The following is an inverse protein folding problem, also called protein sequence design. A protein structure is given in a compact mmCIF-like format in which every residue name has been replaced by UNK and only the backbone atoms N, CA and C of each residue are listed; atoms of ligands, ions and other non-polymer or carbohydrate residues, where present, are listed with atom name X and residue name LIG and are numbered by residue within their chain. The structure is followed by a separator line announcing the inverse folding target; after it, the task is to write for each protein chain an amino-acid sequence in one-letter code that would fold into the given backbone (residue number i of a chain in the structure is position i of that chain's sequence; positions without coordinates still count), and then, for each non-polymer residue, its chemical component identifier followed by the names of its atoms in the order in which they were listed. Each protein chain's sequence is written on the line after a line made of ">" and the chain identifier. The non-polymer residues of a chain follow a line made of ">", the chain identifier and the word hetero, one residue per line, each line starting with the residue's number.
data_IF_917050920356
#
_entry.id   IF_917050920356
#
_cell.length_a   1.000
_cell.length_b   1.000
_cell.length_c   1.000
_cell.angle_alpha   90.00
_cell.angle_beta   90.00
_cell.angle_gamma   90.00
#
_symmetry.space_group_name_H-M   'P 1'
#
loop_
_entity.id
_entity.type
_entity.pdbx_description
1 polymer ?
#
# COMPACT_ATOMS: atom_id res chain seq x y z
N UNK A 1 -9.87 36.85 -20.50
CA UNK A 1 -8.64 37.01 -19.34
C UNK A 1 -8.50 35.75 -18.91
N UNK A 2 -7.24 35.11 -19.66
CA UNK A 2 -6.02 33.59 -19.18
C UNK A 2 -7.11 32.72 -19.28
N UNK A 3 -6.71 32.16 -20.76
CA UNK A 3 -6.67 30.82 -21.46
C UNK A 3 -5.64 30.02 -20.58
N UNK A 4 -6.10 29.11 -19.31
CA UNK A 4 -5.03 28.50 -19.23
C UNK A 4 -4.57 27.62 -19.50
N UNK A 5 -3.17 27.40 -20.34
CA UNK A 5 -2.80 26.45 -21.04
C UNK A 5 -3.09 25.08 -19.68
N UNK A 6 -3.55 24.05 -20.57
CA UNK A 6 -3.21 22.76 -19.61
C UNK A 6 -1.82 22.40 -19.77
N UNK A 7 -1.53 22.30 -18.03
CA UNK A 7 -0.03 21.78 -18.10
C UNK A 7 0.01 20.51 -18.51
N UNK A 8 1.44 20.22 -18.98
CA UNK A 8 1.48 18.82 -19.81
C UNK A 8 1.27 18.04 -18.13
N UNK A 9 1.42 16.72 -18.76
CA UNK A 9 1.51 15.54 -17.37
C UNK A 9 2.85 15.55 -17.54
N UNK A 10 3.92 15.64 -17.87
CA UNK A 10 5.07 15.66 -17.49
C UNK A 10 5.64 17.19 -16.69
N UNK A 11 5.28 18.11 -17.22
CA UNK A 11 5.13 19.65 -16.37
C UNK A 11 4.80 18.89 -14.64
N UNK A 12 3.08 18.29 -14.83
CA UNK A 12 2.25 17.81 -13.53
C UNK A 12 3.50 17.14 -13.15
N UNK A 13 3.97 15.92 -13.56
CA UNK A 13 4.84 15.03 -12.81
C UNK A 13 6.16 15.93 -11.91
N UNK A 14 6.66 17.29 -12.51
CA UNK A 14 7.63 17.80 -12.35
C UNK A 14 7.35 18.67 -11.03
N UNK A 15 6.17 19.39 -11.51
CA UNK A 15 5.14 19.89 -10.01
C UNK A 15 4.98 18.65 -8.75
N UNK A 16 4.64 17.93 -8.89
CA UNK A 16 4.45 17.12 -7.99
C UNK A 16 5.76 16.27 -7.15
N UNK A 17 6.85 16.27 -7.74
CA UNK A 17 8.18 16.01 -7.90
C UNK A 17 8.80 17.00 -6.92
N UNK A 18 8.69 18.07 -6.92
CA UNK A 18 9.30 19.59 -6.62
C UNK A 18 8.24 19.92 -4.88
N UNK A 19 7.21 19.74 -5.17
CA UNK A 19 6.26 19.62 -4.10
C UNK A 19 7.30 18.43 -3.10
N UNK A 20 6.83 17.43 -3.32
CA UNK A 20 7.28 15.86 -2.54
C UNK A 20 9.20 16.49 -1.76
N UNK A 21 9.69 16.76 -2.73
CA UNK A 21 11.26 17.33 -2.53
C UNK A 21 10.78 18.60 -1.20
N UNK A 22 10.11 19.62 -1.21
CA UNK A 22 10.49 20.85 -0.33
C UNK A 22 9.52 20.01 1.30
N UNK A 23 8.73 19.49 0.99
CA UNK A 23 7.58 18.67 1.76
C UNK A 23 7.83 17.16 2.86
N UNK A 24 8.50 16.67 1.99
CA UNK A 24 9.05 15.05 1.91
C UNK A 24 9.19 14.54 3.60
N UNK A 25 10.51 15.41 3.74
CA UNK A 25 10.99 15.15 5.31
C UNK A 25 9.90 15.85 6.24
N UNK A 26 9.56 16.92 5.87
CA UNK A 26 8.51 17.50 6.70
C UNK A 26 7.42 16.87 7.31
N UNK A 27 6.75 15.56 6.48
CA UNK A 27 5.67 14.76 6.43
C UNK A 27 5.94 13.98 7.76
N UNK A 28 4.93 14.19 8.61
CA UNK A 28 5.13 13.66 10.33
C UNK A 28 5.09 12.12 10.63
N UNK A 29 4.11 11.68 9.42
CA UNK A 29 3.77 10.63 9.43
C UNK A 29 5.03 9.07 8.57
N UNK A 30 5.57 8.05 9.58
CA UNK A 30 6.39 7.73 8.54
C UNK A 30 6.10 6.07 7.73
N UNK A 31 4.64 6.33 7.94
CA UNK A 31 4.15 5.14 7.57
C UNK A 31 3.95 5.17 6.12
N UNK A 32 3.16 4.21 5.61
CA UNK A 32 3.16 3.86 3.85
C UNK A 32 1.98 5.00 3.61
N UNK A 33 0.53 4.57 4.01
CA UNK A 33 -1.06 5.43 3.05
C UNK A 33 -0.40 6.39 2.75
N UNK A 34 -0.40 7.57 4.32
CA UNK A 34 0.36 9.07 4.19
C UNK A 34 1.28 9.68 4.43
N UNK A 35 1.94 8.63 4.72
CA UNK A 35 3.74 8.60 5.06
C UNK A 35 4.79 8.91 4.24
N UNK A 36 6.05 9.31 4.78
CA UNK A 36 7.20 9.00 4.28
C UNK A 36 7.66 7.85 3.59
N UNK A 37 7.28 6.50 3.62
CA UNK A 37 7.08 5.25 2.72
C UNK A 37 6.67 5.67 1.08
N UNK A 38 5.12 6.24 1.44
CA UNK A 38 4.83 6.51 0.04
C UNK A 38 5.75 7.44 -0.67
N UNK A 39 6.30 8.63 -0.09
CA UNK A 39 7.19 9.42 -0.97
C UNK A 39 8.40 9.14 -1.44
N UNK A 40 8.96 7.74 -0.66
CA UNK A 40 9.92 7.21 -1.27
C UNK A 40 9.89 6.33 -2.03
N UNK A 41 8.46 5.60 -2.07
CA UNK A 41 7.96 4.43 -3.44
C UNK A 41 7.95 5.42 -4.68
N UNK A 42 7.89 6.39 -4.48
CA UNK A 42 6.97 7.67 -5.78
C UNK A 42 8.62 8.03 -6.48
N UNK A 43 9.45 8.44 -5.31
CA UNK A 43 10.95 8.78 -6.10
C UNK A 43 11.84 7.91 -6.32
N UNK A 44 11.52 6.51 -6.06
CA UNK A 44 12.22 5.49 -6.93
C UNK A 44 11.71 5.56 -7.97
N UNK A 45 10.03 4.72 -8.48
CA UNK A 45 9.76 5.34 -9.65
C UNK A 45 10.19 6.49 -10.51
N UNK A 46 10.10 7.78 -10.09
CA UNK A 46 10.23 9.12 -10.24
C UNK A 46 12.42 9.08 -10.66
N UNK A 47 12.91 8.43 -9.89
CA UNK A 47 14.41 8.48 -10.64
C UNK A 47 14.57 7.57 -11.81
N UNK A 48 13.88 6.40 -12.11
CA UNK A 48 13.56 5.32 -13.27
C UNK A 48 13.24 6.27 -14.24
N UNK A 49 11.93 6.83 -13.86
CA UNK A 49 11.00 7.61 -15.24
C UNK A 49 12.31 8.78 -15.73
N UNK A 50 13.09 9.40 -14.66
CA UNK A 50 13.56 11.02 -14.75
C UNK A 50 15.43 10.30 -15.40
N UNK A 51 16.12 8.56 -15.41
CA UNK A 51 17.08 8.40 -15.14
C UNK A 51 18.58 9.63 -14.14
N UNK A 52 17.65 9.93 -13.71
CA UNK A 52 18.67 10.62 -12.21
C UNK A 52 18.65 9.99 -11.26
N UNK A 53 19.62 9.30 -10.53
CA UNK A 53 19.65 8.56 -9.33
C UNK A 53 19.61 9.63 -7.91
N UNK A 54 19.52 11.44 -7.85
CA UNK A 54 19.39 12.03 -7.01
C UNK A 54 18.18 11.66 -6.19
N UNK A 55 17.35 11.08 -7.44
CA UNK A 55 15.71 11.27 -6.71
C UNK A 55 15.62 9.64 -5.59
N UNK A 56 16.35 8.65 -6.39
CA UNK A 56 16.55 7.55 -5.73
C UNK A 56 17.85 7.54 -4.66
N UNK A 57 18.43 8.66 -4.24
CA UNK A 57 19.54 8.78 -3.04
C UNK A 57 18.56 9.86 -1.59
N UNK A 58 17.59 10.93 -2.80
CA UNK A 58 17.12 11.35 -1.71
C UNK A 58 16.04 10.54 -1.02
N UNK A 59 15.94 9.04 -2.15
CA UNK A 59 14.22 8.30 -1.24
C UNK A 59 14.88 7.71 -0.11
N UNK A 60 16.50 6.86 -0.30
CA UNK A 60 17.41 6.54 0.66
C UNK A 60 16.67 7.19 2.05
N UNK A 61 17.02 8.46 2.02
CA UNK A 61 17.57 9.64 2.68
C UNK A 61 16.20 9.44 3.33
N UNK A 62 14.99 10.17 2.98
CA UNK A 62 13.85 9.45 3.59
C UNK A 62 13.47 8.88 4.35
N UNK A 63 13.87 7.34 3.46
CA UNK A 63 13.98 6.22 4.41
C UNK A 63 14.77 6.13 5.76
N UNK A 64 15.89 6.57 5.58
CA UNK A 64 16.55 6.45 7.05
C UNK A 64 16.47 7.46 7.99
N UNK A 65 15.27 8.74 7.34
CA UNK A 65 14.77 9.43 8.95
C UNK A 65 13.70 9.01 9.40
N UNK A 66 12.72 7.87 7.93
CA UNK A 66 11.54 7.00 8.33
C UNK A 66 12.15 6.22 9.87
N UNK A 67 13.04 5.66 9.57
CA UNK A 67 13.78 4.67 10.85
C UNK A 67 14.00 5.28 12.04
N UNK A 68 14.42 6.62 12.04
CA UNK A 68 14.91 7.56 13.24
C UNK A 68 13.74 7.55 13.96
N UNK A 69 12.34 7.99 13.01
CA UNK A 69 10.96 8.39 13.80
C UNK A 69 10.27 7.01 14.35
N UNK A 70 10.79 5.74 13.77
CA UNK A 70 9.75 4.21 14.72
C UNK A 70 10.81 4.19 15.98
N UNK A 71 10.19 4.04 16.86
CA UNK A 71 10.54 3.72 18.37
C UNK A 71 9.43 2.82 18.86
N UNK A 72 9.52 2.51 19.91
CA UNK A 72 9.22 1.06 21.07
C UNK A 72 7.59 1.21 20.89
N UNK A 73 6.87 2.41 21.01
CA UNK A 73 5.40 2.61 21.02
C UNK A 73 4.76 3.00 19.60
N UNK A 74 5.48 3.21 18.17
CA UNK A 74 5.13 3.10 17.20
C UNK A 74 4.27 1.91 16.89
N UNK A 75 2.93 2.17 16.79
CA UNK A 75 2.25 1.27 16.01
C UNK A 75 1.96 0.30 15.26
N UNK A 76 1.54 -0.78 15.20
CA UNK A 76 2.02 -1.53 14.29
C UNK A 76 1.21 -2.29 13.01
N UNK A 77 0.20 -0.47 12.94
CA UNK A 77 -1.07 -0.82 12.16
C UNK A 77 -0.48 -0.78 10.76
N UNK A 78 -1.11 -0.69 9.59
CA UNK A 78 -0.36 -0.80 8.20
C UNK A 78 -0.66 0.64 7.74
N UNK A 79 -1.30 1.24 8.28
CA UNK A 79 -1.74 2.74 7.59
C UNK A 79 -0.05 3.71 7.89
N UNK A 80 0.05 3.68 9.30
CA UNK A 80 0.79 4.22 9.66
C UNK A 80 1.71 3.80 10.38
N UNK A 81 1.79 2.34 10.72
CA UNK A 81 2.82 1.50 11.54
C UNK A 81 3.68 0.83 10.52
N UNK A 82 4.12 -0.09 11.79
CA UNK A 82 5.26 -1.03 11.10
C UNK A 82 5.24 -1.95 10.17
N UNK A 83 3.68 -2.34 10.05
CA UNK A 83 3.48 -3.65 9.20
C UNK A 83 3.14 -2.70 7.69
N UNK A 84 2.55 -1.62 7.48
CA UNK A 84 2.75 -0.86 5.78
C UNK A 84 4.41 -0.65 5.96
N UNK A 85 5.03 -0.16 6.45
CA UNK A 85 6.33 0.14 6.17
C UNK A 85 7.33 -1.17 6.04
N UNK A 86 7.20 -2.33 6.70
CA UNK A 86 7.68 -3.25 6.28
C UNK A 86 7.11 -3.79 4.72
N UNK A 87 5.58 -3.71 4.51
CA UNK A 87 5.18 -4.16 3.49
C UNK A 87 5.68 -3.25 2.12
N UNK A 88 6.20 -1.96 2.54
CA UNK A 88 6.79 -0.70 1.51
C UNK A 88 8.02 -1.02 1.38
N UNK A 89 9.21 -1.67 2.07
CA UNK A 89 9.92 -2.14 2.11
C UNK A 89 10.80 -3.34 1.22
N UNK A 90 9.12 -4.30 1.57
CA UNK A 90 9.34 -5.25 0.53
C UNK A 90 9.02 -5.17 -0.97
N UNK A 91 8.03 -3.85 -1.00
CA UNK A 91 7.72 -3.57 -2.63
C UNK A 91 9.16 -3.08 -3.00
N UNK A 92 9.64 -2.20 -2.35
CA UNK A 92 11.09 -1.69 -3.35
C UNK A 92 11.74 -2.58 -3.52
N UNK A 93 12.51 -3.83 -2.95
CA UNK A 93 13.03 -4.95 -2.74
C UNK A 93 12.46 -5.72 -4.01
N UNK A 94 11.17 -5.71 -4.33
CA UNK A 94 10.61 -7.07 -5.21
C UNK A 94 10.55 -6.28 -6.42
N UNK A 95 10.72 -4.73 -6.87
CA UNK A 95 10.78 -3.94 -8.00
C UNK A 95 12.40 -3.57 -7.98
N UNK A 96 13.62 -4.49 -7.86
CA UNK A 96 14.98 -4.28 -7.60
C UNK A 96 15.35 -2.70 -7.20
N UNK A 97 14.12 -2.01 -6.64
CA UNK A 97 14.74 -0.31 -6.21
C UNK A 97 15.93 -0.40 -5.07
N UNK A 98 15.55 -1.53 -3.98
CA UNK A 98 16.67 -1.66 -2.97
C UNK A 98 17.03 -2.77 -2.79
N UNK A 99 18.88 -2.90 -2.72
CA UNK A 99 19.50 -4.27 -2.73
C UNK A 99 19.96 -4.45 -1.48
N UNK A 100 19.41 -5.34 -0.18
CA UNK A 100 19.27 -5.48 1.03
C UNK A 100 19.61 -7.17 1.47
N UNK A 101 19.67 -7.15 2.79
CA UNK A 101 20.19 -8.43 3.47
C UNK A 101 18.74 -9.48 3.77
N UNK A 102 18.24 -10.42 3.62
CA UNK A 102 17.39 -11.13 4.40
C UNK A 102 17.24 -10.35 5.90
N UNK A 103 17.64 -10.25 6.68
CA UNK A 103 17.44 -9.86 8.07
C UNK A 103 17.47 -8.81 7.74
N UNK A 104 16.62 -7.34 6.61
CA UNK A 104 16.49 -6.46 6.79
C UNK A 104 15.07 -5.43 7.97
N UNK A 105 14.18 -6.99 8.25
CA UNK A 105 13.34 -6.00 8.89
C UNK A 105 12.83 -6.95 10.37
N UNK A 106 14.49 -7.59 10.62
CA UNK A 106 13.89 -8.43 11.95
C UNK A 106 13.38 -7.97 13.47
N UNK A 107 13.91 -6.61 13.38
CA UNK A 107 13.20 -5.81 14.28
C UNK A 107 11.92 -5.61 14.53
N UNK A 108 11.55 -5.52 13.31
CA UNK A 108 9.70 -5.49 12.71
C UNK A 108 9.34 -7.03 12.86
N UNK A 109 10.22 -7.67 12.20
CA UNK A 109 9.17 -9.29 12.51
C UNK A 109 8.93 -9.48 14.23
N UNK A 110 10.02 -9.28 14.93
CA UNK A 110 9.62 -9.19 16.78
C UNK A 110 8.84 -8.10 16.85
N UNK A 111 8.43 -7.35 16.57
CA UNK A 111 7.06 -6.43 17.17
C UNK A 111 5.78 -7.10 16.64
N UNK A 112 6.09 -7.54 14.98
CA UNK A 112 4.88 -8.00 14.39
C UNK A 112 4.24 -9.23 15.23
N UNK A 113 5.42 -9.97 15.79
CA UNK A 113 5.01 -11.24 16.33
C UNK A 113 4.36 -10.66 18.00
N UNK A 114 4.43 -10.19 18.26
CA UNK A 114 3.81 -9.53 19.60
C UNK A 114 2.39 -9.09 19.36
N UNK A 115 2.76 -7.97 18.20
CA UNK A 115 1.37 -7.75 17.78
C UNK A 115 0.11 -8.65 17.46
N UNK A 116 0.55 -9.49 16.31
CA UNK A 116 -0.22 -10.84 15.89
C UNK A 116 -0.79 -11.72 17.24
N UNK A 117 0.37 -12.12 18.32
CA UNK A 117 0.00 -13.31 19.21
C UNK A 117 -0.24 -12.56 20.66
N UNK A 118 -0.27 -11.60 20.77
CA UNK A 118 0.10 -10.89 22.33
C UNK A 118 -0.80 -9.54 22.62
N UNK A 119 -0.82 -8.40 21.91
CA UNK A 119 -1.48 -8.15 21.61
C UNK A 119 -2.64 -7.69 21.37
N UNK A 120 -3.98 -6.99 21.95
CA UNK A 120 -4.94 -6.94 21.35
C UNK A 120 -5.10 -5.93 20.17
N UNK A 121 -6.09 -6.50 19.18
CA UNK A 121 -6.11 -6.04 17.83
C UNK A 121 -7.54 -5.29 18.00
N UNK A 122 -7.64 -4.20 17.06
CA UNK A 122 -8.95 -3.67 16.91
C UNK A 122 -9.99 -3.93 15.91
N UNK A 123 -9.60 -4.69 14.73
CA UNK A 123 -10.41 -5.04 14.07
C UNK A 123 -9.98 -5.76 12.78
N UNK A 124 -10.67 -6.31 11.74
CA UNK A 124 -9.98 -7.20 10.82
C UNK A 124 -9.97 -5.71 9.51
N UNK A 125 -9.73 -5.12 9.26
CA UNK A 125 -9.55 -4.10 8.65
C UNK A 125 -8.24 -3.81 7.88
N UNK A 126 -7.85 -3.73 6.49
CA UNK A 126 -6.68 -3.48 6.17
C UNK A 126 -5.54 -2.40 6.94
N UNK A 127 -6.12 -1.22 7.59
CA UNK A 127 -4.91 -0.08 7.44
C UNK A 127 -5.11 -0.37 9.18
N UNK A 128 -5.69 -0.66 10.38
CA UNK A 128 -5.74 -0.93 11.52
C UNK A 128 -5.94 -1.95 12.00
N UNK A 129 -6.14 -3.30 11.41
CA UNK A 129 -6.55 -4.49 11.64
C UNK A 129 -5.91 -5.72 11.17
N UNK A 130 -6.70 -7.03 11.81
CA UNK A 130 -5.64 -8.12 11.87
C UNK A 130 -5.27 -8.42 9.89
N UNK A 131 -6.09 -7.81 9.32
CA UNK A 131 -5.69 -8.21 7.49
C UNK A 131 -4.48 -7.67 6.81
N UNK A 132 -4.38 -6.43 7.71
CA UNK A 132 -2.85 -5.30 7.33
C UNK A 132 -1.92 -6.10 8.37
N UNK A 133 -2.27 -6.88 9.01
CA UNK A 133 -0.64 -7.52 9.73
C UNK A 133 -0.24 -8.85 9.02
N UNK A 134 -1.80 -9.30 8.33
CA UNK A 134 -1.72 -10.65 7.67
C UNK A 134 -0.39 -10.18 6.24
N UNK A 135 -1.09 -9.31 5.42
CA UNK A 135 -0.11 -8.20 4.68
C UNK A 135 1.26 -8.55 4.94
N UNK A 136 1.78 -7.90 5.77
CA UNK A 136 3.28 -7.83 6.24
C UNK A 136 3.67 -9.43 6.21
N UNK A 137 2.95 -10.36 7.10
CA UNK A 137 3.59 -11.80 7.17
C UNK A 137 3.32 -12.40 5.63
N UNK A 138 2.41 -12.14 4.77
CA UNK A 138 2.55 -12.75 3.48
C UNK A 138 4.04 -12.15 2.68
N UNK A 139 4.41 -10.97 3.34
CA UNK A 139 5.57 -10.36 2.34
C UNK A 139 6.74 -10.71 3.02
N UNK A 140 6.95 -11.57 4.32
CA UNK A 140 8.10 -11.92 4.85
C UNK A 140 8.27 -13.83 4.48
N UNK A 141 7.31 -14.65 3.95
CA UNK A 141 7.50 -15.99 3.49
C UNK A 141 8.44 -16.13 2.15
N UNK A 142 9.06 -15.02 1.61
CA UNK A 142 9.61 -15.32 0.75
C UNK A 142 11.27 -15.35 1.22
N UNK A 143 11.75 -14.87 2.59
CA UNK A 143 12.44 -14.76 3.26
C UNK A 143 13.18 -16.01 3.85
N UNK A 144 14.20 -16.41 4.06
CA UNK A 144 14.29 -18.23 4.92
C UNK A 144 14.47 -17.74 6.34
N UNK A 145 14.97 -16.20 6.79
CA UNK A 145 14.63 -16.27 8.64
C UNK A 145 13.31 -16.23 8.78
N UNK A 146 12.61 -15.24 8.22
CA UNK A 146 11.41 -15.16 8.80
C UNK A 146 10.19 -15.91 8.52
N UNK A 147 10.59 -16.69 7.33
CA UNK A 147 9.41 -17.51 7.59
C UNK A 147 8.94 -18.44 8.42
N UNK A 148 9.31 -19.25 8.94
CA UNK A 148 8.82 -19.79 10.02
C UNK A 148 7.67 -18.85 10.65
N UNK A 149 7.95 -17.98 11.50
CA UNK A 149 6.92 -16.60 12.49
C UNK A 149 6.06 -16.18 11.31
N UNK A 150 6.26 -16.22 10.28
CA UNK A 150 5.08 -15.62 9.20
C UNK A 150 3.95 -16.85 9.09
N UNK A 151 4.42 -17.60 8.52
CA UNK A 151 3.60 -19.59 9.05
C UNK A 151 2.81 -19.32 10.23
N UNK A 152 3.70 -19.01 11.39
CA UNK A 152 2.67 -19.44 12.79
C UNK A 152 1.80 -17.87 12.40
N UNK A 153 2.10 -16.68 12.49
CA UNK A 153 1.44 -15.37 12.42
C UNK A 153 0.03 -15.67 11.61
N UNK A 154 0.36 -16.02 10.42
CA UNK A 154 -0.74 -15.88 9.48
C UNK A 154 -1.15 -17.21 9.54
N UNK A 155 -1.01 -18.69 10.24
CA UNK A 155 -2.04 -19.86 10.54
C UNK A 155 -2.94 -19.06 12.00
N UNK A 156 -2.21 -18.09 12.69
CA UNK A 156 -3.36 -17.80 14.05
C UNK A 156 -4.18 -16.44 12.96
N UNK A 157 -3.83 -15.66 12.62
CA UNK A 157 -4.61 -14.85 11.71
C UNK A 157 -5.77 -15.32 11.49
N UNK A 158 -5.28 -16.41 10.18
CA UNK A 158 -6.61 -17.20 9.79
C UNK A 158 -7.31 -17.99 10.63
N UNK A 159 -7.03 -18.40 11.61
CA UNK A 159 -8.16 -18.95 12.55
C UNK A 159 -8.27 -17.74 13.41
N UNK A 160 -8.10 -16.89 13.58
CA UNK A 160 -8.85 -15.64 14.11
C UNK A 160 -10.54 -15.29 12.92
N UNK A 161 -9.97 -15.01 12.19
CA UNK A 161 -10.50 -15.09 10.37
C UNK A 161 -11.65 -16.11 10.88
N UNK A 162 -11.49 -17.61 10.83
CA UNK A 162 -12.24 -18.50 11.04
C UNK A 162 -13.47 -18.23 11.98
N UNK A 163 -12.67 -18.20 13.49
CA UNK A 163 -13.57 -17.92 14.68
C UNK A 163 -14.75 -17.07 14.53
N UNK A 164 -14.40 -15.73 14.00
CA UNK A 164 -15.03 -14.81 14.02
C UNK A 164 -15.52 -14.29 12.97
N UNK A 165 -15.59 -14.86 11.80
CA UNK A 165 -16.54 -14.91 10.30
C UNK A 165 -18.06 -14.01 10.27
N UNK A 166 -18.90 -14.91 11.14
CA UNK A 166 -19.96 -13.87 11.34
C UNK A 166 -20.39 -12.89 11.57
N UNK A 167 -19.40 -12.67 12.19
CA UNK A 167 -19.20 -11.38 13.00
C UNK A 167 -18.15 -10.24 12.38
N UNK A 168 -18.14 -10.16 11.32
CA UNK A 168 -16.94 -9.66 10.47
C UNK A 168 -18.11 -8.15 9.52
N UNK A 169 -17.98 -7.02 10.36
CA UNK A 169 -18.25 -5.86 9.55
C UNK A 169 -18.23 -5.37 8.11
N UNK A 170 -19.23 -5.07 7.69
CA UNK A 170 -19.67 -4.98 6.30
C UNK A 170 -18.02 -4.81 5.41
N UNK A 171 -18.14 -3.17 6.43
CA UNK A 171 -17.24 -2.21 6.10
C UNK A 171 -15.84 -3.24 6.06
N UNK A 172 -15.64 -4.21 6.77
CA UNK A 172 -14.18 -4.78 6.88
C UNK A 172 -13.81 -6.19 5.49
N UNK A 173 -15.00 -6.89 5.45
CA UNK A 173 -15.65 -7.65 4.63
C UNK A 173 -15.08 -8.12 3.38
N UNK A 174 -14.65 -6.66 2.78
CA UNK A 174 -13.81 -6.67 1.34
C UNK A 174 -12.28 -6.66 1.40
N UNK A 175 -12.03 -6.49 2.89
CA UNK A 175 -10.37 -6.32 3.15
C UNK A 175 -9.80 -7.48 3.09
N UNK A 176 -10.66 -8.53 4.50
CA UNK A 176 -10.73 -9.86 5.06
C UNK A 176 -10.71 -10.87 3.09
N UNK A 177 -11.79 -10.86 2.62
CA UNK A 177 -11.63 -10.93 0.84
C UNK A 177 -10.45 -11.13 0.72
N UNK A 178 -9.97 -10.04 0.29
CA UNK A 178 -8.59 -9.50 -0.31
C UNK A 178 -7.58 -10.35 -0.12
N UNK A 179 -7.14 -10.32 1.54
CA UNK A 179 -6.14 -11.01 2.19
C UNK A 179 -6.38 -12.21 2.06
N UNK A 180 -7.49 -12.82 2.13
CA UNK A 180 -7.69 -14.82 1.94
C UNK A 180 -7.34 -15.16 0.54
N UNK A 181 -8.10 -14.02 -0.65
CA UNK A 181 -7.73 -14.25 -1.89
C UNK A 181 -6.10 -14.66 -2.39
N UNK A 182 -5.17 -13.20 -1.54
CA UNK A 182 -3.94 -13.10 -1.75
C UNK A 182 -3.09 -14.47 -1.27
N UNK A 183 -3.67 -14.75 -0.07
CA UNK A 183 -2.93 -16.01 1.06
C UNK A 183 -3.34 -17.38 0.03
N UNK A 184 -4.47 -17.80 -0.33
CA UNK A 184 -4.60 -19.01 -0.88
C UNK A 184 -3.70 -19.28 -2.26
N UNK A 185 -3.13 -17.93 -2.98
CA UNK A 185 -2.10 -18.07 -3.90
C UNK A 185 -0.97 -18.69 -3.59
N UNK A 186 -0.56 -18.78 -2.40
CA UNK A 186 0.90 -19.01 -1.92
C UNK A 186 0.72 -20.54 -1.54
N UNK A 187 1.33 -21.38 -1.41
CA UNK A 187 1.84 -22.68 -1.37
C UNK A 187 2.08 -23.07 -0.24
N UNK A 188 0.84 -23.82 0.29
CA UNK A 188 0.78 -24.20 1.86
C UNK A 188 -0.63 -23.86 2.17
N UNK A 189 -1.22 -22.85 1.97
CA UNK A 189 -2.48 -21.86 1.88
C UNK A 189 -3.66 -22.40 1.66
N UNK A 190 -3.51 -23.54 0.94
CA UNK A 190 -4.88 -23.75 0.00
C UNK A 190 -6.18 -24.62 0.88
N UNK A 191 -5.63 -24.60 2.33
CA UNK A 191 -6.90 -24.70 3.22
C UNK A 191 -7.72 -23.37 3.50
N UNK A 192 -7.33 -22.10 2.96
CA UNK A 192 -7.96 -21.01 3.31
C UNK A 192 -9.00 -21.07 1.92
N UNK A 193 -9.16 -21.84 0.81
CA UNK A 193 -10.05 -22.20 0.35
C UNK A 193 -11.84 -22.12 0.78
N UNK A 194 -11.87 -22.82 1.82
CA UNK A 194 -12.91 -23.14 2.37
C UNK A 194 -13.49 -22.02 2.83
N UNK A 195 -13.15 -21.12 3.34
CA UNK A 195 -13.15 -19.47 4.05
C UNK A 195 -13.20 -18.72 2.95
N UNK A 196 -12.28 -18.91 2.42
CA UNK A 196 -12.77 -17.54 0.61
C UNK A 196 -14.29 -18.14 0.37
N UNK A 197 -14.51 -18.75 0.19
CA UNK A 197 -15.50 -20.40 -0.65
C UNK A 197 -16.82 -19.00 0.29
N UNK A 198 -16.99 -19.08 1.46
CA UNK A 198 -17.89 -18.53 2.33
C UNK A 198 -18.01 -16.90 2.61
N UNK A 199 -16.38 -15.90 2.32
CA UNK A 199 -16.65 -14.72 1.94
C UNK A 199 -17.22 -14.42 0.28
N UNK A 200 -17.37 -14.92 -0.26
CA UNK A 200 -17.84 -14.73 -1.64
C UNK A 200 -19.50 -14.59 -1.38
N UNK A 201 -20.24 -15.41 -0.76
CA UNK A 201 -21.38 -14.87 0.42
C UNK A 201 -21.98 -13.64 0.52
N UNK A 202 -20.76 -12.67 0.47
CA UNK A 202 -20.79 -11.35 1.37
C UNK A 202 -20.74 -10.42 0.24
N UNK A 203 -22.40 -9.24 0.63
CA UNK A 203 -22.47 -8.76 -0.78
C UNK A 203 -21.27 -7.30 -1.27
N UNK A 204 -21.28 -7.17 -2.58
CA UNK A 204 -19.88 -6.29 -2.54
C UNK A 204 -20.30 -4.78 -2.61
N UNK A 205 -21.24 -4.50 -1.16
CA UNK A 205 -21.85 -3.17 -1.08
C UNK A 205 -20.55 -2.71 -0.76
N UNK A 206 -20.24 -1.21 -1.08
CA UNK A 206 -19.10 -0.46 -0.25
C UNK A 206 -17.75 -1.46 -0.50
N UNK A 207 -17.54 -2.05 -0.72
CA UNK A 207 -16.42 -2.56 -1.58
C UNK A 207 -15.15 -1.51 -1.71
N UNK A 208 -14.11 -1.53 -0.53
CA UNK A 208 -12.79 -0.53 -0.33
C UNK A 208 -13.50 0.64 -0.06
N UNK A 209 -14.20 0.84 1.51
CA UNK A 209 -14.42 2.27 1.79
C UNK A 209 -13.27 2.83 2.05
N UNK A 210 -12.27 1.92 2.64
CA UNK A 210 -10.73 2.47 3.24
C UNK A 210 -10.19 3.81 2.64
N UNK A 211 -10.67 3.55 1.09
CA UNK A 211 -10.18 4.24 -0.22
C UNK A 211 -10.89 5.51 0.24
N UNK A 212 -11.91 5.80 0.80
CA UNK A 212 -12.55 7.39 0.40
C UNK A 212 -12.50 7.67 -0.89
N UNK A 213 -13.16 9.35 -1.14
CA UNK A 213 -13.60 9.21 -2.24
C UNK A 213 -12.70 10.38 -2.96
N UNK A 214 -12.09 10.15 -3.90
CA UNK A 214 -10.98 10.88 -4.78
C UNK A 214 -10.81 10.40 -6.23
N UNK A 215 -10.53 11.10 -6.67
CA UNK A 215 -9.76 10.44 -8.51
C UNK A 215 -8.69 9.17 -8.31
N UNK A 216 -7.47 9.12 -7.24
CA UNK A 216 -7.26 8.24 -7.20
C UNK A 216 -7.85 6.99 -6.60
N UNK A 217 -8.25 7.51 -5.70
CA UNK A 217 -9.52 6.06 -4.72
C UNK A 217 -10.26 5.63 -5.93
N UNK A 218 -11.11 6.09 -6.33
CA UNK A 218 -11.72 5.54 -7.99
C UNK A 218 -10.64 4.49 -8.61
N UNK A 219 -9.65 5.26 -8.92
CA UNK A 219 -8.92 4.50 -10.10
C UNK A 219 -8.27 3.25 -8.91
N UNK A 220 -7.46 3.08 -7.95
CA UNK A 220 -7.31 2.45 -7.39
C UNK A 220 -8.33 1.15 -6.84
N UNK A 221 -9.28 1.65 -6.63
CA UNK A 221 -10.90 0.69 -6.25
C UNK A 221 -11.36 -0.20 -7.59
N UNK A 222 -11.29 0.28 -8.97
CA UNK A 222 -10.95 0.30 -10.07
C UNK A 222 -10.40 -1.13 -10.50
N UNK A 223 -8.94 -0.60 -10.14
CA UNK A 223 -7.90 -1.76 -10.55
C UNK A 223 -7.96 -3.39 -9.27
N UNK A 224 -8.17 -3.01 -7.78
CA UNK A 224 -8.78 -3.78 -7.16
C UNK A 224 -9.91 -5.09 -7.52
N UNK A 225 -10.90 -3.97 -8.08
CA UNK A 225 -12.13 -4.80 -8.09
C UNK A 225 -11.92 -5.27 -9.23
N UNK A 226 -11.12 -5.32 -10.22
CA UNK A 226 -10.77 -5.77 -11.69
C UNK A 226 -9.88 -7.30 -11.25
N UNK A 227 -9.01 -7.36 -9.93
CA UNK A 227 -8.44 -8.20 -9.70
C UNK A 227 -9.07 -9.25 -8.73
N UNK A 228 -9.87 -8.54 -7.89
CA UNK A 228 -10.51 -9.70 -6.19
C UNK A 228 -11.89 -10.16 -7.00
N UNK A 229 -12.60 -9.32 -7.74
CA UNK A 229 -14.18 -9.37 -7.85
C UNK A 229 -14.73 -9.68 -9.54
N UNK A 230 -13.44 -9.60 -9.91
CA UNK A 230 -13.66 -9.81 -11.20
C UNK A 230 -14.55 -8.77 -12.18
N UNK A 231 -14.71 -7.36 -11.53
CA UNK A 231 -15.72 -6.62 -12.13
C UNK A 231 -15.67 -5.87 -12.98
N UNK A 232 -14.13 -5.96 -13.98
CA UNK A 232 -13.76 -5.06 -14.73
C UNK A 232 -13.19 -5.52 -15.61
N UNK A 233 -13.25 -4.79 -16.88
CA UNK A 233 -12.39 -4.75 -18.54
C UNK A 233 -10.76 -3.80 -18.35
N UNK A 234 -10.12 -4.06 -19.14
CA UNK A 234 -8.42 -3.31 -18.93
C UNK A 234 -9.31 -2.02 -19.42
N UNK A 235 -9.94 -2.18 -20.63
CA UNK A 235 -10.19 -0.78 -21.18
C UNK A 235 -10.75 0.24 -20.46
N UNK A 236 -11.34 0.17 -19.15
CA UNK A 236 -11.90 1.18 -18.07
C UNK A 236 -10.88 1.35 -17.31
N UNK A 237 -9.76 0.65 -17.57
CA UNK A 237 -8.69 1.45 -16.29
C UNK A 237 -8.14 2.32 -17.36
N UNK A 238 -7.75 1.96 -18.34
CA UNK A 238 -7.09 2.57 -19.40
C UNK A 238 -8.31 4.09 -19.75
N UNK A 239 -9.14 3.89 -19.43
CA UNK A 239 -10.45 5.10 -19.68
C UNK A 239 -10.42 6.24 -18.88
N UNK A 240 -10.44 5.69 -17.57
CA UNK A 240 -9.67 6.40 -16.15
C UNK A 240 -8.63 7.25 -16.38
N UNK A 241 -6.86 6.79 -16.89
CA UNK A 241 -5.87 7.07 -16.94
C UNK A 241 -5.72 8.28 -18.30
N UNK A 242 -6.72 8.02 -19.08
CA UNK A 242 -7.08 8.71 -20.31
C UNK A 242 -7.60 10.42 -20.24
N UNK A 243 -8.34 10.24 -18.65
CA UNK A 243 -9.44 11.23 -18.09
C UNK A 243 -9.09 11.98 -16.64
N UNK A 244 -7.63 11.75 -16.10
CA UNK A 244 -7.12 12.30 -15.37
C UNK A 244 -7.16 13.67 -15.21
N UNK A 245 -7.58 14.25 -14.61
CA UNK A 245 -7.58 15.73 -14.02
C UNK A 245 -6.45 16.50 -14.22
N UNK A 246 -6.21 17.86 -14.15
CA UNK A 246 -5.25 18.10 -14.12
C UNK A 246 -4.91 18.41 -12.76
N UNK A 247 -3.65 18.52 -12.59
CA UNK A 247 -3.26 18.37 -10.46
C UNK A 247 -3.81 20.02 -10.12
N UNK A 248 -4.86 19.89 -8.92
CA UNK A 248 -5.37 21.18 -8.24
C UNK A 248 -3.82 21.62 -7.80
N UNK A 249 -3.38 22.41 -8.08
CA UNK A 249 -2.05 23.00 -7.53
C UNK A 249 -3.01 24.61 -6.45
N UNK A 250 -4.31 24.56 -6.64
CA UNK A 250 -4.60 25.34 -5.38
C UNK A 250 -4.80 25.04 -3.89
N UNK A 251 -5.33 23.69 -4.48
CA UNK A 251 -5.57 23.33 -2.75
C UNK A 251 -4.37 21.87 -2.71
N UNK A 252 -3.60 22.04 -1.97
CA UNK A 252 -2.60 21.07 -1.64
C UNK A 252 -3.54 19.65 -0.68
N UNK A 253 -2.70 18.63 -0.80
CA UNK A 253 -3.69 17.77 -0.38
C UNK A 253 -3.28 17.35 0.78
N UNK A 254 -4.08 16.36 1.08
CA UNK A 254 -4.34 16.08 2.33
C UNK A 254 -2.85 15.46 3.48
N UNK A 255 -2.54 14.74 2.67
CA UNK A 255 -1.51 14.14 2.79
C UNK A 255 0.06 14.18 1.65
N UNK A 256 1.21 13.98 1.91
CA UNK A 256 1.99 13.24 1.27
C UNK A 256 2.24 11.87 0.25
N UNK A 257 1.46 11.33 1.31
CA UNK A 257 1.93 9.54 0.66
C UNK A 257 1.13 8.80 -0.22
N UNK A 258 0.88 7.95 -0.64
CA UNK A 258 0.35 7.40 -1.04
C UNK A 258 -1.22 7.39 -1.68
N UNK A 259 -2.10 7.48 -0.35
CA UNK A 259 -3.47 7.75 -0.62
C UNK A 259 -4.05 9.20 -0.32
N UNK A 260 -4.27 9.57 -1.42
CA UNK A 260 -4.96 11.37 -1.41
C UNK A 260 -3.88 11.94 -0.87
N UNK A 261 -2.50 12.00 -1.83
CA UNK A 261 -1.32 12.23 -1.14
C UNK A 261 -0.66 13.40 -2.72
N UNK A 262 0.47 13.55 -2.94
CA UNK A 262 1.34 14.14 -4.08
C UNK A 262 2.01 12.42 -4.25
N UNK A 263 2.08 11.93 -3.88
CA UNK A 263 3.46 10.44 -4.21
C UNK A 263 2.30 9.91 -4.86
N UNK A 264 0.68 9.67 -4.26
CA UNK A 264 -0.15 9.00 -5.47
C UNK A 264 -0.07 9.49 -6.72
N UNK A 265 -0.50 10.82 -6.49
CA UNK A 265 -0.98 11.96 -7.69
C UNK A 265 0.47 11.72 -8.70
N UNK A 266 1.56 11.56 -8.29
CA UNK A 266 2.85 11.58 -9.20
C UNK A 266 2.72 9.89 -9.70
N UNK A 267 2.26 9.06 -8.76
CA UNK A 267 2.49 7.36 -9.13
C UNK A 267 1.37 6.90 -10.48
N UNK A 268 -0.05 7.81 -10.08
CA UNK A 268 -1.24 7.67 -11.01
C UNK A 268 -0.72 8.67 -12.66
N UNK A 269 -0.12 9.58 -12.58
CA UNK A 269 0.80 10.07 -13.49
C UNK A 269 1.34 9.17 -14.21
N UNK A 270 2.69 8.66 -13.80
CA UNK A 270 3.66 7.95 -14.30
C UNK A 270 2.98 7.17 -14.87
N UNK A 271 2.42 5.97 -14.15
CA UNK A 271 1.48 4.95 -15.23
C UNK A 271 0.34 5.39 -16.16
N UNK A 272 -0.31 6.62 -16.08
CA UNK A 272 -0.96 7.57 -17.70
C UNK A 272 0.08 7.37 -18.60
N UNK A 273 1.82 7.68 -18.60
CA UNK A 273 2.77 8.30 -19.55
C UNK A 273 3.30 6.59 -19.41
N UNK A 274 2.34 5.56 -19.01
CA UNK A 274 3.32 3.96 -19.02
C UNK A 274 5.02 3.88 -19.15
N UNK A 275 4.97 4.97 -17.88
CA UNK A 275 6.52 4.40 -17.27
C UNK A 275 6.36 3.77 -15.55
N UNK A 276 5.47 3.60 -15.24
CA UNK A 276 4.92 2.36 -14.20
C UNK A 276 3.82 1.42 -14.60
N UNK A 277 4.15 0.49 -13.90
CA UNK A 277 2.48 -0.25 -13.49
C UNK A 277 1.94 0.02 -12.64
N UNK A 278 0.56 -1.11 -12.95
CA UNK A 278 -0.35 -1.10 -11.22
C UNK A 278 -0.20 -1.28 -10.53
N UNK A 279 1.08 -1.86 -10.11
CA UNK A 279 1.73 -2.99 -8.86
C UNK A 279 1.30 -1.72 -7.69
N UNK A 280 1.80 -0.75 -7.68
CA UNK A 280 1.58 -0.05 -6.47
C UNK A 280 0.25 0.41 -5.51
N UNK A 281 -0.59 0.28 -6.70
CA UNK A 281 -2.24 0.17 -5.73
C UNK A 281 -2.63 -0.91 -5.25
N UNK A 282 -1.83 -1.70 -5.32
CA UNK A 282 -1.88 -2.82 -4.21
C UNK A 282 -1.18 -2.43 -3.26
N UNK A 283 -0.56 -1.66 -2.79
CA UNK A 283 0.25 -0.94 -1.43
C UNK A 283 -1.41 -0.57 -0.80
N UNK A 284 -2.45 -0.35 -0.98
CA UNK A 284 -3.25 0.60 -0.72
C UNK A 284 -4.59 -0.22 -0.30
#
# INVERSE_FOLDING_TARGET
>A
MQQYQSMTMEEQLSQVANMLLLNGTLTESPGLVHGKMGVAIFFFHYAQYTENMLFADYAVDLIGEMQNQIHLNSPADYEKGIAGIGVGIDYLIRNDFLLVEDDICEDFDQRMVRAVMHDPWQDFSMYDGLTGYGRYWISRLRYQEPAVQAQECLGYIVRLLEENLADIPSEEQTDVYCFLYDLQRISGYESCNGLLEQCRKWEAKNSFSRLGDSAISNFIRKVQSSRYLNDTNQNEIDTILNQIEDLDTEKPPVSMGLLTGYAGEGLLRLEALRKTDHSWTFLL
#
